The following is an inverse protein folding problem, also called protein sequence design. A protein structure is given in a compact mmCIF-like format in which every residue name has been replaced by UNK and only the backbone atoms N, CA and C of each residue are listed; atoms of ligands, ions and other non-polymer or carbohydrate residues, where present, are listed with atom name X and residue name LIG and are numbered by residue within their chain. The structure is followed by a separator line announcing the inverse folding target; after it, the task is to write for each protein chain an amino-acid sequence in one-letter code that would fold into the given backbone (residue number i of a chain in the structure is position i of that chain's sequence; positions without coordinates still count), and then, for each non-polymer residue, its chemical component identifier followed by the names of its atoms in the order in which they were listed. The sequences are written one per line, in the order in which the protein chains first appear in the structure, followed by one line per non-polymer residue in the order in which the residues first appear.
data_IF_225232815433
#
_entry.id   IF_225232815433
#
_cell.length_a   1.000
_cell.length_b   1.000
_cell.length_c   1.000
_cell.angle_alpha   90.00
_cell.angle_beta   90.00
_cell.angle_gamma   90.00
#
_symmetry.space_group_name_H-M   'P 1'
#
loop_
_entity.id
_entity.type
_entity.pdbx_description
1 polymer ?
#
# COMPACT_ATOMS: atom_id res chain seq x y z
N UNK A 1 -11.26 20.59 -17.16
CA UNK A 1 -10.72 19.83 -16.53
C UNK A 1 -9.90 18.69 -16.61
N UNK A 2 -8.30 18.72 -16.36
CA UNK A 2 -7.56 18.09 -17.05
C UNK A 2 -7.83 16.77 -16.75
N UNK A 3 -8.36 15.77 -17.08
CA UNK A 3 -8.15 14.58 -16.96
C UNK A 3 -6.80 14.14 -17.05
N UNK A 4 -5.82 14.70 -16.67
CA UNK A 4 -4.53 13.58 -16.29
C UNK A 4 -4.56 12.42 -16.36
N UNK A 5 -4.06 11.64 -17.13
CA UNK A 5 -4.42 10.07 -17.80
C UNK A 5 -3.84 9.45 -15.96
N UNK A 6 -4.34 8.57 -15.69
CA UNK A 6 -3.29 7.78 -14.68
C UNK A 6 -2.07 7.52 -15.10
N UNK A 7 -1.51 7.98 -14.19
CA UNK A 7 -0.24 7.76 -13.88
C UNK A 7 -0.12 6.51 -13.97
N UNK A 8 0.78 5.33 -14.12
CA UNK A 8 0.71 3.78 -14.60
C UNK A 8 0.94 3.31 -12.90
N UNK A 9 1.27 4.05 -12.17
CA UNK A 9 1.82 3.77 -10.94
C UNK A 9 0.55 4.49 -9.68
N UNK A 10 -0.04 5.36 -10.46
CA UNK A 10 -1.33 6.03 -9.49
C UNK A 10 -2.83 4.86 -9.78
N UNK A 11 -2.71 4.11 -11.06
CA UNK A 11 -3.84 3.20 -11.08
C UNK A 11 -3.04 1.56 -10.19
N UNK A 12 -1.97 1.42 -10.26
CA UNK A 12 -1.30 0.15 -9.32
C UNK A 12 -1.40 0.42 -8.19
N UNK A 13 -1.23 1.78 -7.37
CA UNK A 13 -1.44 2.40 -6.53
C UNK A 13 -3.45 2.19 -5.37
N UNK A 14 -3.81 2.79 -6.37
CA UNK A 14 -5.51 2.66 -6.72
C UNK A 14 -6.02 1.40 -5.93
N UNK A 15 -5.48 0.66 -7.12
CA UNK A 15 -5.86 -1.09 -7.24
C UNK A 15 -5.58 -1.69 -5.37
N UNK A 16 -4.24 -1.12 -5.25
CA UNK A 16 -3.62 -1.59 -4.19
C UNK A 16 -4.61 -1.68 -3.20
N UNK A 17 -4.49 -0.33 -2.59
CA UNK A 17 -5.40 0.42 -1.91
C UNK A 17 -6.78 0.45 -1.72
N UNK A 18 -7.54 0.11 -2.79
CA UNK A 18 -8.76 -0.52 -2.68
C UNK A 18 -8.78 -2.27 -2.19
N UNK A 19 -8.00 -2.85 -2.05
CA UNK A 19 -7.72 -4.06 -2.36
C UNK A 19 -7.28 -4.45 -0.41
N UNK A 20 -6.66 -3.97 -0.10
CA UNK A 20 -5.89 -3.38 1.21
C UNK A 20 -7.07 -2.99 1.99
N UNK A 21 -7.87 -1.90 2.17
CA UNK A 21 -8.95 -0.99 2.81
C UNK A 21 -10.26 -2.12 2.85
N UNK A 22 -10.25 -3.24 1.91
CA UNK A 22 -11.45 -4.65 2.04
C UNK A 22 -11.11 -5.57 2.77
N UNK A 23 -9.71 -5.59 3.00
CA UNK A 23 -9.07 -6.51 3.83
C UNK A 23 -8.76 -6.21 4.85
N UNK A 24 -8.59 -5.46 5.17
CA UNK A 24 -8.05 -4.75 6.41
C UNK A 24 -9.52 -4.96 7.41
N UNK A 25 -10.62 -4.64 7.17
CA UNK A 25 -11.82 -4.89 7.85
C UNK A 25 -11.77 -6.15 8.08
N UNK A 26 -11.42 -7.58 7.10
CA UNK A 26 -11.74 -8.86 7.69
C UNK A 26 -10.28 -9.17 8.44
N UNK A 27 -9.00 -8.91 8.37
CA UNK A 27 -7.92 -9.29 8.83
C UNK A 27 -7.16 -8.24 9.58
N UNK A 28 -7.69 -8.39 11.17
CA UNK A 28 -7.25 -7.58 12.42
C UNK A 28 -5.81 -7.72 12.85
N UNK A 29 -4.91 -8.85 12.03
CA UNK A 29 -4.04 -9.44 13.08
C UNK A 29 -2.98 -9.74 12.11
N UNK A 30 -2.83 -9.35 10.68
CA UNK A 30 -1.28 -10.16 9.97
C UNK A 30 -0.79 -9.39 8.52
N UNK A 31 -0.68 -7.93 9.39
CA UNK A 31 0.16 -6.62 7.91
C UNK A 31 0.66 -7.55 7.00
N UNK A 32 2.01 -8.81 7.44
CA UNK A 32 2.67 -9.43 6.40
C UNK A 32 2.07 -10.39 5.06
N UNK A 33 0.55 -10.64 5.64
CA UNK A 33 0.17 -11.59 4.98
C UNK A 33 -1.00 -10.69 4.00
N UNK A 34 -1.36 -9.55 4.34
CA UNK A 34 -1.80 -8.45 3.80
C UNK A 34 -1.21 -8.01 2.61
N UNK A 35 0.11 -7.64 2.64
CA UNK A 35 1.03 -7.29 1.67
C UNK A 35 1.20 -8.22 0.70
N UNK A 36 1.71 -9.38 1.52
CA UNK A 36 2.03 -10.91 0.11
C UNK A 36 0.80 -10.84 -0.65
N UNK A 37 -0.50 -10.52 -0.14
CA UNK A 37 -1.61 -11.06 -0.85
C UNK A 37 -1.76 -9.86 -1.96
N UNK A 38 -1.40 -8.58 -1.33
CA UNK A 38 -1.88 -7.19 -2.36
C UNK A 38 -0.48 -7.42 -3.39
N UNK A 39 0.34 -7.84 -3.14
CA UNK A 39 1.91 -7.80 -4.21
C UNK A 39 1.50 -9.38 -5.32
N UNK A 40 0.84 -10.08 -5.00
CA UNK A 40 0.79 -11.31 -5.73
C UNK A 40 -0.91 -10.71 -6.72
N UNK A 41 -1.52 -10.20 -5.99
CA UNK A 41 -2.52 -9.40 -6.88
C UNK A 41 -2.41 -8.42 -7.54
N UNK A 42 -1.54 -7.78 -7.06
CA UNK A 42 -1.03 -6.75 -8.57
C UNK A 42 -0.44 -7.22 -9.56
N UNK A 43 0.34 -8.26 -8.76
CA UNK A 43 1.36 -9.25 -10.30
C UNK A 43 0.25 -9.69 -11.28
N UNK A 44 -0.55 -10.47 -10.57
CA UNK A 44 -1.86 -11.57 -11.15
C UNK A 44 -3.11 -10.60 -12.10
N UNK A 45 -2.82 -9.11 -11.44
CA UNK A 45 -4.33 -8.22 -12.38
C UNK A 45 -3.29 -7.21 -13.13
N UNK A 46 -2.28 -6.96 -12.59
CA UNK A 46 -1.50 -5.80 -13.57
C UNK A 46 -0.40 -6.47 -14.54
N UNK A 47 0.07 -7.51 -14.44
CA UNK A 47 1.14 -8.16 -14.91
C UNK A 47 2.47 -7.53 -14.95
N UNK A 48 2.67 -6.76 -13.55
CA UNK A 48 3.61 -5.91 -13.18
C UNK A 48 4.53 -7.19 -12.51
N UNK A 49 5.96 -6.79 -12.76
CA UNK A 49 7.06 -7.25 -12.43
C UNK A 49 6.74 -7.22 -10.14
N UNK A 50 7.28 -8.45 -9.72
CA UNK A 50 6.99 -8.57 -7.95
C UNK A 50 7.94 -7.29 -7.55
N UNK A 51 9.02 -7.15 -7.64
CA UNK A 51 9.69 -5.67 -7.17
C UNK A 51 8.76 -4.56 -7.48
N UNK A 52 8.27 -3.96 -8.71
CA UNK A 52 7.56 -2.95 -8.30
C UNK A 52 5.80 -3.08 -8.01
N UNK A 53 5.33 -4.14 -7.74
CA UNK A 53 4.10 -4.73 -6.96
C UNK A 53 4.86 -4.63 -5.60
N UNK A 54 5.63 -5.01 -5.13
CA UNK A 54 5.94 -5.06 -3.55
C UNK A 54 6.03 -3.03 -3.53
N UNK A 55 6.81 -2.51 -4.19
CA UNK A 55 6.80 -1.27 -3.88
C UNK A 55 5.72 -0.09 -4.18
N UNK A 56 4.29 -0.27 -4.75
CA UNK A 56 3.06 -0.22 -5.05
C UNK A 56 2.39 -0.45 -3.87
N UNK A 57 2.64 -1.63 -3.37
CA UNK A 57 1.70 -2.08 -2.28
C UNK A 57 2.32 -1.27 -0.91
N UNK A 58 3.61 -1.09 -0.71
CA UNK A 58 4.32 -0.96 0.38
C UNK A 58 4.32 1.08 0.35
N UNK A 59 3.86 1.66 -0.44
CA UNK A 59 3.85 3.23 -0.68
C UNK A 59 1.92 3.04 -0.37
N UNK A 60 1.02 2.27 -1.08
CA UNK A 60 -0.25 2.41 -0.78
C UNK A 60 -0.33 1.83 1.15
N UNK A 61 0.53 1.10 1.76
CA UNK A 61 0.28 0.47 3.11
C UNK A 61 0.53 1.60 3.96
N UNK A 62 1.78 2.84 3.74
CA UNK A 62 2.23 3.95 3.94
C UNK A 62 1.08 4.97 3.88
N UNK A 63 0.42 5.29 3.25
CA UNK A 63 -0.35 6.13 2.46
C UNK A 63 -1.82 5.77 3.28
N UNK A 64 -2.02 4.54 3.64
CA UNK A 64 -2.99 4.07 4.62
C UNK A 64 -3.09 4.63 6.08
N UNK A 65 -1.63 4.95 6.23
CA UNK A 65 -1.21 4.97 7.67
C UNK A 65 -1.41 2.85 8.48
N UNK A 66 -1.09 1.97 7.97
CA UNK A 66 -0.99 0.97 7.99
C UNK A 66 0.44 0.42 7.95
N UNK A 67 1.16 1.28 7.63
CA UNK A 67 3.19 1.13 8.01
C UNK A 67 2.85 0.52 9.45
N UNK A 68 3.60 -0.41 9.62
CA UNK A 68 5.07 -1.09 10.94
C UNK A 68 5.03 0.39 11.26
N UNK A 69 4.82 0.44 12.36
CA UNK A 69 5.11 2.04 13.44
C UNK A 69 6.12 2.76 12.49
N UNK A 70 5.55 3.98 12.20
CA UNK A 70 6.17 5.06 12.52
C UNK A 70 7.39 5.10 13.72
N UNK A 71 8.24 4.31 13.98
CA UNK A 71 9.08 4.90 14.88
C UNK A 71 10.08 6.06 14.00
N UNK A 72 8.91 6.99 14.04
CA UNK A 72 9.49 8.64 14.43
C UNK A 72 10.22 8.41 16.03
N UNK A 73 11.77 9.06 16.06
CA UNK A 73 12.04 8.83 18.07
C UNK A 73 11.06 10.29 17.89
N UNK A 74 10.56 10.14 18.92
CA UNK A 74 9.27 10.80 20.05
C UNK A 74 10.57 12.12 20.14
N UNK A 75 10.30 13.41 19.18
CA UNK A 75 10.97 14.30 19.57
C UNK A 75 10.60 14.90 21.05
N UNK A 76 11.40 14.31 21.62
CA UNK A 76 11.19 14.46 23.11
C UNK A 76 11.32 16.31 23.36
N UNK A 77 10.13 17.29 24.19
CA UNK A 77 10.23 18.11 24.68
C UNK A 77 11.63 18.34 25.29
N UNK A 78 12.14 19.97 24.77
CA UNK A 78 12.48 20.88 25.50
C UNK A 78 12.46 22.34 25.51
N UNK A 79 11.78 22.07 26.54
CA UNK A 79 12.12 23.62 27.49
C UNK A 79 13.20 24.71 27.14
#
# INVERSE_FOLDING_TARGET
MSTTRPDYQDVLKFSALHYLKRHQAEHLSGDDRLFVRAVCHLVADHNVSDPTAERAVYLAMNDLGLGVADRSPTRAART
#
